data_IF_218151579403
#
_entry.id   IF_218151579403
#
_cell.length_a   1.000
_cell.length_b   1.000
_cell.length_c   1.000
_cell.angle_alpha   90.00
_cell.angle_beta   90.00
_cell.angle_gamma   90.00
#
_symmetry.space_group_name_H-M   'P 1'
#
loop_
_entity.id
_entity.type
_entity.pdbx_description
1 polymer ?
#
# COMPACT_ATOMS: atom_id res chain seq x y z
N UNK A 1 2.85 11.44 -3.58
CA UNK A 1 1.49 10.98 -3.17
C UNK A 1 0.04 11.97 -3.89
N UNK A 2 0.24 13.70 -3.34
CA UNK A 2 -0.85 15.07 -3.84
C UNK A 2 -0.77 15.07 -5.41
N UNK A 3 0.80 15.10 -5.66
CA UNK A 3 0.86 16.20 -6.86
C UNK A 3 0.76 14.60 -7.96
N UNK A 4 0.60 13.38 -7.70
CA UNK A 4 0.13 12.09 -8.31
C UNK A 4 -1.12 12.10 -8.22
N UNK A 5 -2.02 12.23 -7.47
CA UNK A 5 -3.54 12.00 -7.52
C UNK A 5 -3.87 13.05 -7.95
N UNK A 6 -3.33 13.98 -8.05
CA UNK A 6 -4.28 15.46 -8.96
C UNK A 6 -4.12 14.92 -10.33
N UNK A 7 -2.94 14.66 -10.89
CA UNK A 7 -2.46 14.11 -12.41
C UNK A 7 -3.33 13.05 -12.48
N UNK A 8 -3.49 12.07 -11.85
CA UNK A 8 -4.30 10.82 -12.09
C UNK A 8 -5.75 11.09 -12.25
N UNK A 9 -6.05 11.92 -11.34
CA UNK A 9 -7.05 12.59 -11.25
C UNK A 9 -8.37 11.51 -9.54
N UNK A 10 -7.17 10.79 -9.08
CA UNK A 10 -7.37 10.11 -7.68
C UNK A 10 -7.83 10.82 -6.76
N UNK A 11 -8.82 10.93 -5.65
CA UNK A 11 -9.35 11.01 -4.26
C UNK A 11 -8.20 10.82 -3.32
N UNK A 12 -7.31 11.64 -2.85
CA UNK A 12 -5.70 11.69 -2.03
C UNK A 12 -6.69 12.50 -0.36
N UNK A 13 -6.91 11.49 0.42
CA UNK A 13 -7.05 11.47 1.81
C UNK A 13 -5.47 11.90 3.01
N UNK A 14 -5.51 12.70 3.52
CA UNK A 14 -4.29 12.45 3.87
C UNK A 14 -4.27 12.27 5.73
N UNK A 15 -3.99 11.17 6.41
CA UNK A 15 -4.89 11.12 7.79
C UNK A 15 -3.72 10.71 8.47
N UNK A 16 -3.62 11.82 9.87
CA UNK A 16 -2.24 11.47 11.02
C UNK A 16 -2.60 12.04 12.19
N UNK A 17 -2.33 10.62 13.18
CA UNK A 17 -2.47 10.77 14.39
C UNK A 17 -2.26 12.29 15.17
N UNK A 18 -0.90 13.40 14.65
CA UNK A 18 -0.87 14.55 15.01
C UNK A 18 -2.09 15.06 14.62
N UNK A 19 -3.09 15.27 14.01
CA UNK A 19 -4.66 15.88 13.56
C UNK A 19 -5.60 15.51 12.94
N UNK A 20 -5.66 14.21 13.96
CA UNK A 20 -7.13 13.43 13.80
C UNK A 20 -8.57 14.23 14.47
N UNK A 21 -9.33 14.44 13.34
CA UNK A 21 -10.86 14.82 13.95
C UNK A 21 -11.65 13.66 14.36
N UNK A 22 -13.07 14.51 14.45
CA UNK A 22 -13.74 13.14 14.68
C UNK A 22 -14.16 12.62 13.21
N UNK A 23 -14.39 13.08 12.26
CA UNK A 23 -14.56 12.89 11.16
C UNK A 23 -13.83 11.72 10.23
N UNK A 24 -12.42 11.82 11.22
CA UNK A 24 -11.51 10.60 10.51
C UNK A 24 -11.05 9.32 10.94
N UNK A 25 -11.92 9.12 11.73
CA UNK A 25 -11.93 7.88 13.14
C UNK A 25 -12.49 6.84 12.33
N UNK A 26 -13.55 7.16 11.55
CA UNK A 26 -13.51 6.01 10.30
C UNK A 26 -12.47 5.22 9.74
N UNK A 27 -12.28 6.34 8.76
CA UNK A 27 -10.76 6.03 8.04
C UNK A 27 -9.73 5.55 8.59
N UNK A 28 -9.73 5.93 9.97
CA UNK A 28 -8.29 5.24 10.78
C UNK A 28 -8.29 3.80 11.05
N UNK A 29 -9.74 3.65 11.51
CA UNK A 29 -10.16 2.34 11.90
C UNK A 29 -10.11 1.53 10.90
N UNK A 30 -10.25 1.98 9.35
CA UNK A 30 -10.56 1.44 8.56
C UNK A 30 -8.93 0.68 8.07
N UNK A 31 -8.14 1.74 7.72
CA UNK A 31 -6.40 1.81 7.94
C UNK A 31 -6.36 0.84 8.65
N UNK A 32 -6.17 0.36 9.67
CA UNK A 32 -6.01 -0.68 10.91
C UNK A 32 -6.72 -1.71 10.45
N UNK A 33 -7.85 -1.99 10.27
CA UNK A 33 -8.39 -3.18 10.25
C UNK A 33 -7.74 -3.72 8.55
N UNK A 34 -7.57 -2.87 7.69
CA UNK A 34 -6.48 -3.26 6.59
C UNK A 34 -4.86 -3.57 6.56
N UNK A 35 -4.31 -3.45 7.74
CA UNK A 35 -3.02 -3.55 7.89
C UNK A 35 -3.32 -4.78 8.25
N UNK A 36 -3.81 -4.95 8.98
CA UNK A 36 -4.23 -6.04 10.17
C UNK A 36 -4.46 -7.14 9.27
N UNK A 37 -5.41 -6.80 8.20
CA UNK A 37 -5.41 -8.05 7.46
C UNK A 37 -4.55 -8.25 6.14
N UNK A 38 -3.98 -7.38 5.92
CA UNK A 38 -2.87 -7.64 5.42
C UNK A 38 -1.27 -8.54 6.13
N UNK A 39 -1.22 -8.01 7.45
CA UNK A 39 -0.29 -8.73 8.43
C UNK A 39 -0.42 -10.07 8.44
N UNK A 40 -1.53 -10.38 8.90
CA UNK A 40 -2.46 -11.97 8.99
C UNK A 40 -2.33 -12.64 7.60
N UNK A 41 -2.74 -12.33 6.66
CA UNK A 41 -2.56 -12.86 5.51
C UNK A 41 -1.29 -13.46 4.75
N UNK A 42 -0.12 -12.03 5.08
CA UNK A 42 0.85 -12.48 4.25
C UNK A 42 2.08 -12.89 5.63
N UNK A 43 1.93 -13.19 6.79
CA UNK A 43 2.92 -13.43 7.68
C UNK A 43 2.52 -15.08 8.02
N UNK A 44 1.84 -15.35 7.74
CA UNK A 44 1.39 -17.47 7.52
C UNK A 44 1.80 -17.67 6.11
N UNK A 45 2.92 -18.08 5.99
CA UNK A 45 3.50 -18.68 4.61
C UNK A 45 2.50 -19.40 3.71
N UNK A 46 1.99 -20.70 3.33
CA UNK A 46 1.41 -21.01 1.94
C UNK A 46 -0.15 -21.05 2.30
N UNK A 47 -0.76 -19.73 2.97
CA UNK A 47 -1.95 -20.22 3.34
C UNK A 47 -3.04 -19.41 2.23
N UNK A 48 -3.19 -20.09 0.87
CA UNK A 48 -4.38 -20.28 0.31
C UNK A 48 -5.62 -20.15 1.15
N UNK A 49 -5.64 -21.41 1.80
CA UNK A 49 -6.87 -21.62 2.82
C UNK A 49 -6.51 -21.20 3.98
N UNK A 50 -6.37 -20.20 5.02
CA UNK A 50 -6.60 -19.95 5.90
C UNK A 50 -7.57 -18.72 5.92
N UNK A 51 -8.04 -19.03 6.43
CA UNK A 51 -9.79 -17.88 7.14
C UNK A 51 -8.99 -16.76 8.25
N UNK A 52 -8.95 -15.49 7.15
CA UNK A 52 -8.34 -14.19 8.25
C UNK A 52 -9.54 -14.07 8.98
N UNK A 53 -8.86 -14.23 10.34
CA UNK A 53 -9.90 -13.52 11.43
C UNK A 53 -10.81 -12.58 11.34
N UNK A 54 -10.25 -11.65 10.33
CA UNK A 54 -10.86 -10.34 9.94
C UNK A 54 -11.92 -10.11 8.83
N UNK A 55 -12.39 -11.03 8.26
CA UNK A 55 -13.00 -11.56 7.07
C UNK A 55 -14.38 -11.09 7.18
N UNK A 56 -15.20 -11.16 8.01
CA UNK A 56 -16.56 -10.80 8.09
C UNK A 56 -16.57 -8.67 8.38
N UNK A 57 -15.66 -8.39 8.69
CA UNK A 57 -15.16 -7.19 9.17
C UNK A 57 -14.68 -6.62 7.86
N UNK A 58 -13.64 -7.17 6.65
CA UNK A 58 -13.25 -6.79 5.70
C UNK A 58 -14.22 -6.87 4.56
N UNK A 59 -15.88 -7.78 4.86
CA UNK A 59 -17.01 -7.90 3.95
C UNK A 59 -17.54 -6.54 3.65
N UNK A 60 -17.98 -6.12 5.27
CA UNK A 60 -18.41 -4.94 5.44
C UNK A 60 -17.58 -3.79 4.86
N UNK A 61 -16.48 -3.77 4.82
CA UNK A 61 -15.28 -2.59 4.50
C UNK A 61 -15.61 -2.60 3.05
N UNK A 62 -15.44 -3.60 2.20
CA UNK A 62 -15.47 -4.34 0.97
C UNK A 62 -16.84 -3.14 0.35
N UNK A 63 -18.06 -3.34 1.05
CA UNK A 63 -19.47 -2.95 0.45
C UNK A 63 -19.35 -1.34 0.49
N UNK A 64 -18.83 -1.17 1.58
CA UNK A 64 -18.80 0.52 2.22
C UNK A 64 -17.52 1.02 1.16
N UNK A 65 -16.78 0.10 0.37
CA UNK A 65 -16.02 0.99 -0.58
C UNK A 65 -16.43 0.87 -1.54
N UNK A 66 -17.43 -0.01 -2.07
CA UNK A 66 -18.15 -0.52 -3.26
C UNK A 66 -16.37 -0.94 -4.24
N UNK A 67 -15.53 -1.11 -3.35
CA UNK A 67 -15.17 -1.95 -4.25
C UNK A 67 -13.79 -3.20 -3.51
N UNK A 68 -13.70 -4.27 -3.97
CA UNK A 68 -12.48 -5.33 -3.16
C UNK A 68 -11.42 -5.11 -3.70
N UNK A 69 -10.89 -4.59 -4.33
CA UNK A 69 -9.36 -4.41 -4.92
C UNK A 69 -8.69 -3.12 -3.84
N UNK A 70 -7.44 -3.49 -3.02
CA UNK A 70 -6.55 -2.40 -2.69
C UNK A 70 -5.28 -2.57 -3.41
N UNK A 71 -5.28 -1.27 -3.89
CA UNK A 71 -3.95 -1.03 -4.18
C UNK A 71 -2.51 -0.61 -2.36
N UNK A 72 -1.63 -1.46 -1.91
CA UNK A 72 -0.96 -0.96 -1.42
C UNK A 72 0.68 -0.61 -1.66
N UNK A 73 1.52 0.49 -0.87
CA UNK A 73 2.64 0.95 -1.65
C UNK A 73 3.20 1.05 0.06
N UNK A 74 4.48 1.32 -0.39
CA UNK A 74 5.80 1.81 1.07
C UNK A 74 7.00 1.72 0.10
N UNK A 75 7.62 2.61 1.02
CA UNK A 75 9.09 3.10 1.06
C UNK A 75 9.58 2.38 2.17
N UNK A 76 10.69 1.66 2.07
CA UNK A 76 11.69 1.78 3.07
C UNK A 76 12.78 1.88 3.12
N UNK A 77 13.74 2.68 4.02
CA UNK A 77 15.25 2.56 3.39
C UNK A 77 16.04 2.11 4.81
N UNK A 78 17.02 1.76 4.46
CA UNK A 78 18.14 1.22 5.44
C UNK A 78 19.47 1.03 5.03
N UNK A 79 20.21 1.24 5.86
CA UNK A 79 21.91 1.26 5.68
C UNK A 79 22.23 0.20 5.60
N UNK A 80 23.35 -0.17 4.24
CA UNK A 80 23.48 -1.19 4.53
C UNK A 80 25.18 -1.36 4.91
N UNK A 81 25.19 -1.85 5.86
CA UNK A 81 26.43 -1.72 6.26
C UNK A 81 27.43 -2.99 5.89
N UNK A 82 28.16 -2.69 4.46
CA UNK A 82 29.17 -3.30 4.23
C UNK A 82 30.25 -3.62 4.71
N UNK A 83 31.08 -4.39 4.88
CA UNK A 83 32.86 -4.60 5.17
C UNK A 83 33.86 -3.49 5.17
N UNK A 84 33.27 -3.18 4.08
CA UNK A 84 34.06 -1.84 3.91
C UNK A 84 33.36 -0.56 3.19
N UNK A 85 32.18 -0.34 2.87
CA UNK A 85 31.29 0.55 2.33
C UNK A 85 29.86 0.63 3.13
N UNK A 86 29.30 1.95 3.53
CA UNK A 86 27.85 2.19 3.91
C UNK A 86 27.59 2.62 2.87
N UNK A 87 26.73 1.82 2.20
CA UNK A 87 25.44 2.23 1.09
C UNK A 87 24.20 2.75 1.69
N UNK A 88 23.06 3.40 1.00
CA UNK A 88 22.28 3.98 1.63
C UNK A 88 20.94 2.82 0.76
N UNK A 89 19.95 1.71 0.83
CA UNK A 89 19.28 0.93 0.23
C UNK A 89 17.83 1.68 0.65
N UNK A 90 16.99 1.60 -0.63
CA UNK A 90 15.74 1.97 -0.41
C UNK A 90 15.16 1.33 -1.41
N UNK A 91 14.02 0.79 -0.91
CA UNK A 91 12.83 -0.47 -1.15
C UNK A 91 11.83 0.21 -1.99
N UNK A 92 11.46 0.52 -2.57
CA UNK A 92 10.23 0.38 -3.09
C UNK A 92 9.51 -0.41 -3.21
N UNK A 93 7.88 -0.82 -2.97
CA UNK A 93 6.88 -1.64 -3.09
C UNK A 93 5.89 -1.58 -3.34
N UNK A 94 4.66 -2.23 -4.76
CA UNK A 94 3.75 -1.91 -4.53
C UNK A 94 3.15 -2.92 -5.01
N UNK A 95 1.75 -3.37 -4.51
CA UNK A 95 1.40 -4.50 -4.89
C UNK A 95 -0.39 -3.84 -4.73
N UNK A 96 -1.17 -5.06 -5.95
CA UNK A 96 -2.82 -4.92 -5.52
C UNK A 96 -3.21 -6.62 -5.58
N UNK A 97 -3.95 -6.06 -4.39
CA UNK A 97 -4.58 -7.70 -4.10
C UNK A 97 -6.16 -7.45 -4.58
N UNK A 98 -6.71 -8.54 -4.35
CA UNK A 98 -7.99 -8.45 -3.99
C UNK A 98 -8.53 -9.27 -2.77
N UNK A 99 -9.22 -8.26 -2.37
CA UNK A 99 -10.05 -8.46 -0.86
C UNK A 99 -10.42 -9.58 -0.26
N UNK A 100 -11.06 -10.03 -1.08
CA UNK A 100 -12.20 -11.24 -0.87
C UNK A 100 -11.40 -12.59 -0.56
N UNK A 101 -10.10 -12.63 -1.72
CA UNK A 101 -9.66 -13.84 -2.15
C UNK A 101 -8.05 -14.12 -1.80
N UNK A 102 -7.58 -12.74 -1.29
CA UNK A 102 -6.25 -12.75 -0.98
C UNK A 102 -5.58 -12.41 -1.94
N UNK A 103 -5.97 -12.98 -3.38
CA UNK A 103 -5.14 -13.08 -4.90
C UNK A 103 -4.54 -11.86 -5.30
N UNK A 104 -2.89 -12.11 -5.20
CA UNK A 104 -2.37 -10.62 -5.37
C UNK A 104 -2.25 -10.24 -6.88
N UNK A 105 -3.15 -9.47 -7.47
CA UNK A 105 -3.12 -9.11 -8.83
C UNK A 105 -1.83 -8.87 -9.87
N UNK A 106 -1.21 -8.05 -8.97
CA UNK A 106 0.43 -7.41 -9.49
C UNK A 106 0.90 -7.32 -8.00
N UNK A 107 2.17 -7.31 -8.42
CA UNK A 107 3.44 -7.14 -7.40
C UNK A 107 4.86 -6.57 -8.20
N UNK A 108 5.23 -5.33 -7.47
CA UNK A 108 6.50 -4.69 -8.10
C UNK A 108 7.04 -4.42 -7.08
N UNK A 109 8.50 -4.73 -7.13
CA UNK A 109 9.75 -4.42 -6.21
C UNK A 109 10.74 -3.67 -6.71
N UNK A 110 11.11 -1.98 -6.53
CA UNK A 110 12.03 -1.25 -7.15
C UNK A 110 13.15 -1.03 -5.99
N UNK A 111 14.66 -1.64 -6.12
CA UNK A 111 15.52 -1.40 -5.17
C UNK A 111 16.67 -0.15 -5.93
N UNK A 112 16.82 0.69 -5.11
CA UNK A 112 17.49 1.84 -5.44
C UNK A 112 18.76 1.89 -4.72
N UNK A 113 20.21 2.07 -4.96
CA UNK A 113 20.89 2.27 -4.38
C UNK A 113 21.39 3.89 -4.46
N UNK A 114 21.67 4.62 -3.04
CA UNK A 114 22.48 5.84 -3.13
C UNK A 114 21.44 6.66 -2.01
N UNK A 115 21.49 7.80 -2.35
CA UNK A 115 20.01 8.55 -1.36
C UNK A 115 19.09 8.69 -2.16
N UNK A 116 18.21 9.10 -0.93
CA UNK A 116 16.89 8.88 -2.33
C UNK A 116 16.48 10.31 -2.62
N UNK A 117 16.32 10.46 -4.22
CA UNK A 117 15.37 11.89 -4.70
C UNK A 117 14.09 11.45 -4.85
N UNK A 118 13.39 13.23 -4.30
CA UNK A 118 11.90 13.07 -4.61
C UNK A 118 11.25 12.54 -5.85
N UNK A 119 12.15 12.67 -6.76
CA UNK A 119 12.01 12.36 -8.49
C UNK A 119 11.44 10.88 -8.69
N UNK A 120 12.66 10.27 -8.01
CA UNK A 120 12.32 8.77 -8.51
C UNK A 120 11.05 8.26 -7.97
N UNK A 121 10.98 8.86 -6.19
CA UNK A 121 10.04 8.08 -5.99
C UNK A 121 8.77 8.67 -6.08
N UNK A 122 8.30 9.61 -6.53
CA UNK A 122 7.18 10.58 -7.23
C UNK A 122 6.99 9.36 -8.92
N UNK A 123 8.55 8.85 -9.54
CA UNK A 123 7.92 8.20 -10.80
C UNK A 123 7.40 7.10 -10.34
N UNK A 124 8.41 6.50 -9.73
CA UNK A 124 7.92 5.20 -8.82
C UNK A 124 5.98 4.93 -8.49
N UNK A 125 5.83 5.83 -7.69
CA UNK A 125 4.31 5.93 -7.11
C UNK A 125 3.57 6.38 -8.04
N UNK A 126 3.90 7.46 -8.83
CA UNK A 126 3.30 7.65 -10.16
C UNK A 126 2.68 6.74 -11.31
N UNK A 127 3.64 5.45 -11.59
CA UNK A 127 3.51 4.78 -12.75
C UNK A 127 2.97 3.26 -11.89
N UNK A 128 3.13 3.01 -10.49
CA UNK A 128 2.13 1.93 -9.88
C UNK A 128 0.57 2.58 -9.78
N UNK A 129 0.40 4.15 -9.22
CA UNK A 129 -0.81 4.45 -9.77
C UNK A 129 -1.40 4.84 -10.70
N UNK A 130 -0.74 5.16 -11.72
CA UNK A 130 -1.23 4.57 -13.56
C UNK A 130 -2.12 3.52 -13.59
N UNK A 131 -1.52 2.53 -12.95
CA UNK A 131 -1.95 1.29 -13.36
C UNK A 131 -3.17 1.27 -12.46
N UNK A 132 -3.82 1.78 -11.39
CA UNK A 132 -5.14 1.34 -10.55
C UNK A 132 -5.79 2.49 -11.22
N UNK A 133 -5.35 3.75 -11.76
CA UNK A 133 -5.86 4.85 -12.67
C UNK A 133 -6.66 4.62 -13.52
N UNK A 134 -6.11 3.36 -15.00
CA UNK A 134 -6.27 3.37 -16.35
C UNK A 134 -8.26 2.68 -15.82
N UNK A 135 -9.12 3.19 -15.94
CA UNK A 135 -10.25 2.50 -16.37
C UNK A 135 -10.38 1.01 -17.17
N UNK A 136 -10.54 0.00 -16.86
CA UNK A 136 -11.00 -1.16 -17.50
C UNK A 136 -11.67 -0.36 -18.92
N UNK A 137 -11.17 -0.88 -20.02
CA UNK A 137 -11.97 -0.65 -21.48
C UNK A 137 -12.95 -1.29 -21.28
#
# INVERSE_FOLDING_TARGET
MKKCSKKLKLNCVNISTKSLTSGDIELFNDNALLNQWIDERFSHGNNEDEIVSSSEYMEQLIERLGTKYIAWCGLYSYNEIRSQNSGFKNTYFFFVVDLETGKVMKFEVHNSIGKDHADTLNSFIYNSLMFVAKKSK
#
